data_IF_111829726113
#
_entry.id   IF_111829726113
#
_cell.length_a   1.000
_cell.length_b   1.000
_cell.length_c   1.000
_cell.angle_alpha   90.00
_cell.angle_beta   90.00
_cell.angle_gamma   90.00
#
_symmetry.space_group_name_H-M   'P 1'
#
loop_
_entity.id
_entity.type
_entity.pdbx_description
1 polymer ?
#
# COMPACT_ATOMS: atom_id res chain seq x y z
N UNK A 1 -1.20 -9.81 19.22
CA UNK A 1 -1.28 -10.90 19.06
C UNK A 1 -1.43 -11.79 17.56
N UNK A 2 -1.69 -11.17 16.83
CA UNK A 2 -2.12 -11.97 15.36
C UNK A 2 -0.51 -11.81 14.23
N UNK A 3 0.11 -10.50 14.87
CA UNK A 3 1.18 -10.20 14.46
C UNK A 3 2.81 -11.00 14.78
N UNK A 4 2.38 -11.34 16.14
CA UNK A 4 3.48 -12.13 16.70
C UNK A 4 3.14 -13.99 16.13
N UNK A 5 2.25 -14.05 15.98
CA UNK A 5 1.91 -15.61 15.32
C UNK A 5 2.27 -15.85 14.24
N UNK A 6 1.76 -14.89 13.17
CA UNK A 6 2.27 -14.34 11.84
C UNK A 6 3.67 -14.23 11.51
N UNK A 7 4.57 -14.07 12.30
CA UNK A 7 5.99 -13.78 12.52
C UNK A 7 6.98 -14.65 13.08
N UNK A 8 6.01 -15.59 14.08
CA UNK A 8 6.75 -16.53 14.84
C UNK A 8 6.63 -18.35 13.74
N UNK A 9 5.10 -17.73 13.76
CA UNK A 9 4.39 -19.36 12.75
C UNK A 9 4.33 -19.48 11.37
N UNK A 10 4.95 -18.58 10.61
CA UNK A 10 5.04 -18.21 9.03
C UNK A 10 5.35 -19.55 8.50
N UNK A 11 6.33 -20.28 8.64
CA UNK A 11 6.29 -21.68 7.67
C UNK A 11 5.39 -22.08 7.74
N UNK A 12 5.14 -22.54 9.15
CA UNK A 12 3.74 -23.42 9.32
C UNK A 12 2.91 -23.19 8.86
N UNK A 13 2.11 -21.84 8.52
CA UNK A 13 0.43 -21.21 8.29
C UNK A 13 1.14 -21.09 7.07
N UNK A 14 2.55 -21.25 6.17
CA UNK A 14 1.93 -21.43 4.82
C UNK A 14 1.85 -22.83 4.33
N UNK A 15 2.55 -23.58 4.76
CA UNK A 15 2.36 -24.88 5.05
C UNK A 15 1.49 -25.56 5.01
N UNK A 16 0.21 -25.22 5.99
CA UNK A 16 -1.42 -25.64 6.22
C UNK A 16 -2.11 -24.73 5.36
N UNK A 17 -1.12 -23.78 4.91
CA UNK A 17 -2.60 -22.57 4.69
C UNK A 17 -3.21 -22.06 5.38
N UNK A 18 -3.34 -21.81 6.40
CA UNK A 18 -3.83 -20.24 7.90
C UNK A 18 -3.36 -19.64 7.15
N UNK A 19 -2.22 -18.89 6.66
CA UNK A 19 -2.38 -17.99 6.70
C UNK A 19 -3.42 -16.56 6.64
N UNK A 20 -4.15 -16.48 5.66
CA UNK A 20 -5.65 -15.67 5.74
C UNK A 20 -6.56 -16.25 6.94
N UNK A 21 -6.42 -17.41 6.94
CA UNK A 21 -7.31 -17.23 8.78
C UNK A 21 -6.87 -16.79 9.73
N UNK A 22 -5.31 -16.74 9.71
CA UNK A 22 -4.60 -16.14 10.73
C UNK A 22 -4.96 -14.50 10.76
N UNK A 23 -4.85 -14.11 10.02
CA UNK A 23 -4.80 -12.78 9.59
C UNK A 23 -6.26 -12.58 9.99
N UNK A 24 -7.57 -13.13 9.67
CA UNK A 24 -8.67 -12.84 10.02
C UNK A 24 -9.06 -13.08 11.44
N UNK A 25 -8.48 -13.77 12.07
CA UNK A 25 -8.67 -13.73 13.65
C UNK A 25 -9.11 -12.26 13.68
N UNK A 26 -10.02 -12.16 15.35
CA UNK A 26 -9.92 -10.68 15.95
C UNK A 26 -10.07 -11.13 17.34
N UNK A 27 -9.61 -11.86 17.69
CA UNK A 27 -9.22 -12.42 19.30
C UNK A 27 -8.12 -13.43 19.64
N UNK A 28 -7.26 -13.45 20.78
CA UNK A 28 -6.85 -14.17 20.99
C UNK A 28 -7.43 -15.19 20.85
N UNK A 29 -8.62 -15.65 21.64
CA UNK A 29 -9.45 -17.12 21.38
C UNK A 29 -9.60 -17.68 20.27
N UNK A 30 -9.92 -16.76 18.78
CA UNK A 30 -9.93 -17.30 17.62
C UNK A 30 -8.43 -17.89 16.97
N UNK A 31 -7.37 -17.13 17.15
CA UNK A 31 -6.02 -17.85 17.36
C UNK A 31 -5.57 -18.78 17.66
N UNK A 32 -5.97 -19.12 19.12
CA UNK A 32 -5.82 -20.48 19.86
C UNK A 32 -6.43 -21.35 19.05
N UNK A 33 -7.69 -20.93 18.65
CA UNK A 33 -8.77 -22.48 18.48
C UNK A 33 -8.64 -22.66 17.39
N UNK A 34 -8.90 -21.88 16.22
CA UNK A 34 -8.71 -21.86 14.88
C UNK A 34 -7.46 -22.10 13.71
N UNK A 35 -6.27 -21.61 14.76
CA UNK A 35 -5.06 -21.51 13.89
C UNK A 35 -3.98 -22.64 14.95
N UNK A 36 -3.65 -22.37 15.90
CA UNK A 36 -2.71 -23.34 17.13
C UNK A 36 -3.36 -24.59 17.31
N UNK A 37 -4.45 -24.75 17.37
CA UNK A 37 -5.47 -26.34 17.86
C UNK A 37 -5.20 -26.76 16.23
N UNK A 38 -5.52 -26.45 15.06
CA UNK A 38 -5.22 -26.99 13.94
C UNK A 38 -4.12 -27.34 13.17
N UNK A 39 -3.16 -26.41 13.45
CA UNK A 39 -1.22 -26.69 13.14
C UNK A 39 -0.98 -27.40 13.94
N UNK A 40 -1.64 -28.06 15.59
CA UNK A 40 -0.80 -28.96 16.35
C UNK A 40 -1.64 -30.01 15.81
N UNK A 41 -2.96 -30.27 15.00
CA UNK A 41 -3.82 -31.12 14.83
C UNK A 41 -3.14 -31.88 13.28
N UNK A 42 -2.47 -31.00 12.44
CA UNK A 42 -1.97 -31.23 10.99
C UNK A 42 -0.43 -31.92 11.84
N UNK A 43 0.44 -31.06 12.33
CA UNK A 43 1.49 -31.69 13.05
C UNK A 43 1.48 -33.12 13.69
N UNK A 44 0.23 -33.65 14.99
CA UNK A 44 0.31 -34.69 15.22
C UNK A 44 0.26 -35.98 14.20
N UNK A 45 -1.20 -35.37 12.90
CA UNK A 45 -1.90 -36.73 12.06
C UNK A 45 -1.81 -35.45 10.70
N UNK A 46 -0.55 -35.75 9.90
CA UNK A 46 -0.31 -35.00 8.40
C UNK A 46 -1.53 -35.68 7.28
N UNK A 47 -2.12 -36.72 7.85
CA UNK A 47 -3.28 -37.06 6.68
C UNK A 47 -4.54 -36.42 6.49
N UNK A 48 -4.35 -35.39 7.68
CA UNK A 48 -5.76 -34.89 8.14
C UNK A 48 -5.43 -33.46 7.07
N UNK A 49 -4.45 -32.82 6.87
CA UNK A 49 -4.52 -31.93 5.83
C UNK A 49 -4.12 -32.12 4.73
N UNK A 50 -5.19 -31.64 3.80
CA UNK A 50 -5.57 -31.59 2.34
C UNK A 50 -4.88 -30.09 1.48
N UNK A 51 -3.82 -29.97 0.26
CA UNK A 51 -3.69 -28.92 0.39
C UNK A 51 -4.37 -28.91 -0.57
N UNK A 52 -4.90 -27.58 -0.65
CA UNK A 52 -6.22 -26.84 -1.37
C UNK A 52 -5.41 -26.01 -2.45
N UNK A 53 -5.08 -26.44 -4.05
CA UNK A 53 -4.38 -26.26 -4.88
C UNK A 53 -5.11 -25.06 -5.46
N UNK A 54 -6.62 -24.74 -5.42
CA UNK A 54 -7.07 -23.66 -5.68
C UNK A 54 -6.93 -22.37 -5.05
N UNK A 55 -6.78 -22.53 -3.78
CA UNK A 55 -6.43 -21.59 -2.68
C UNK A 55 -5.12 -21.14 -2.90
N UNK A 56 -3.92 -21.54 -3.26
CA UNK A 56 -2.83 -22.02 -3.36
C UNK A 56 -2.03 -20.95 -4.59
N UNK A 57 -2.89 -20.99 -5.55
CA UNK A 57 -3.14 -20.34 -6.85
C UNK A 57 -3.85 -19.16 -6.74
N UNK A 58 -5.04 -18.84 -5.97
CA UNK A 58 -5.78 -17.65 -5.44
C UNK A 58 -4.28 -16.67 -4.83
N UNK A 59 -3.89 -16.69 -4.06
CA UNK A 59 -2.80 -16.70 -3.02
C UNK A 59 -1.81 -16.14 -4.00
N UNK A 60 -1.36 -16.52 -4.75
CA UNK A 60 0.02 -16.69 -6.10
C UNK A 60 -0.54 -15.31 -6.28
N UNK A 61 -1.61 -15.47 -7.46
CA UNK A 61 -2.48 -14.40 -7.96
C UNK A 61 -2.82 -13.22 -7.12
N UNK A 62 -2.92 -13.26 -6.40
CA UNK A 62 -3.09 -12.14 -5.33
C UNK A 62 -1.83 -11.36 -5.07
N UNK A 63 -0.57 -12.17 -4.97
CA UNK A 63 0.52 -11.41 -4.57
C UNK A 63 1.46 -11.24 -5.97
N UNK A 64 1.06 -11.34 -6.92
CA UNK A 64 1.47 -11.53 -8.25
C UNK A 64 0.56 -9.84 -8.42
N UNK A 65 -0.31 -9.87 -9.07
CA UNK A 65 -1.61 -8.63 -8.36
C UNK A 65 -0.58 -7.32 -7.93
N UNK A 66 -0.39 -7.87 -6.74
CA UNK A 66 0.05 -7.19 -5.62
C UNK A 66 1.79 -6.40 -5.90
N UNK A 67 2.45 -7.21 -6.38
CA UNK A 67 3.69 -6.83 -6.74
C UNK A 67 3.51 -5.65 -8.39
N UNK A 68 2.47 -6.16 -9.23
CA UNK A 68 2.68 -5.56 -10.23
C UNK A 68 2.00 -4.25 -10.07
N UNK A 69 0.76 -3.87 -9.18
CA UNK A 69 0.57 -2.58 -8.86
C UNK A 69 1.73 -1.85 -8.06
N UNK A 70 2.40 -2.44 -7.23
CA UNK A 70 3.68 -1.71 -6.28
C UNK A 70 4.78 -1.35 -7.62
N UNK A 71 4.95 -2.20 -8.23
CA UNK A 71 5.77 -1.66 -9.33
C UNK A 71 5.43 -0.73 -10.60
N UNK A 72 4.28 -0.43 -10.63
CA UNK A 72 3.79 1.11 -11.24
C UNK A 72 4.13 1.98 -10.74
N UNK A 73 4.49 2.36 -9.53
CA UNK A 73 4.99 3.81 -9.16
C UNK A 73 7.17 3.67 -9.63
N UNK A 74 7.36 2.70 -9.14
CA UNK A 74 8.70 2.58 -10.29
C UNK A 74 8.68 2.46 -11.69
N UNK A 75 7.93 1.94 -12.27
CA UNK A 75 8.21 2.32 -13.91
C UNK A 75 7.50 3.49 -14.62
N UNK A 76 6.67 4.08 -13.63
CA UNK A 76 6.27 5.73 -13.78
C UNK A 76 7.63 6.33 -13.58
N UNK A 77 8.42 6.29 -12.51
CA UNK A 77 9.84 7.07 -11.85
C UNK A 77 10.84 6.62 -12.93
N UNK A 78 11.06 5.22 -13.55
CA UNK A 78 12.16 4.85 -14.59
C UNK A 78 11.99 5.11 -15.79
N UNK A 79 10.42 5.73 -16.17
CA UNK A 79 10.12 6.06 -17.26
C UNK A 79 10.14 7.89 -17.09
N UNK A 80 10.08 8.97 -16.32
CA UNK A 80 10.22 10.18 -16.33
C UNK A 80 12.19 10.19 -15.91
N UNK A 81 12.52 9.90 -15.72
CA UNK A 81 13.92 9.66 -15.30
C UNK A 81 14.47 9.10 -16.98
N UNK A 82 14.19 8.69 -17.47
CA UNK A 82 14.42 8.33 -19.03
C UNK A 82 14.22 9.26 -19.92
N UNK A 83 12.89 9.95 -19.85
CA UNK A 83 12.70 11.17 -20.64
C UNK A 83 13.74 12.74 -20.34
N UNK A 84 14.09 12.69 -18.84
CA UNK A 84 14.78 13.76 -18.57
C UNK A 84 16.27 13.62 -19.34
N UNK A 85 17.10 12.41 -19.15
CA UNK A 85 18.28 12.00 -19.78
C UNK A 85 17.97 12.11 -21.46
N UNK A 86 16.77 11.61 -21.79
CA UNK A 86 17.01 12.08 -23.75
C UNK A 86 16.80 13.61 -23.51
N UNK A 87 15.65 14.25 -22.97
CA UNK A 87 15.90 15.63 -23.43
C UNK A 87 17.60 16.52 -22.59
N UNK A 88 18.52 15.71 -22.23
CA UNK A 88 19.74 16.20 -21.75
C UNK A 88 19.45 17.09 -20.52
N UNK A 89 18.53 16.75 -19.30
CA UNK A 89 18.52 17.45 -18.42
C UNK A 89 19.23 16.22 -17.70
N UNK A 90 20.45 16.77 -17.59
CA UNK A 90 21.25 15.61 -16.50
C UNK A 90 21.75 16.70 -15.22
N UNK A 91 21.56 17.59 -15.52
CA UNK A 91 21.85 19.05 -14.62
C UNK A 91 20.32 18.20 -13.38
N UNK A 92 19.49 18.29 -13.98
CA UNK A 92 18.15 17.84 -13.05
C UNK A 92 17.20 16.55 -13.65
N UNK A 93 17.57 15.66 -13.52
CA UNK A 93 16.83 14.13 -13.80
C UNK A 93 15.89 13.75 -13.00
N UNK A 94 15.65 14.83 -11.70
CA UNK A 94 14.13 14.83 -10.87
C UNK A 94 12.82 15.51 -11.95
N UNK A 95 13.88 16.51 -12.40
CA UNK A 95 12.63 17.45 -13.38
C UNK A 95 10.94 17.22 -13.44
N UNK A 96 10.81 15.87 -14.02
CA UNK A 96 9.86 15.17 -14.28
C UNK A 96 9.35 14.84 -13.18
N UNK A 97 9.87 14.57 -11.87
CA UNK A 97 9.19 13.82 -10.87
C UNK A 97 8.94 15.03 -10.21
N UNK A 98 9.38 15.87 -10.15
CA UNK A 98 8.60 17.25 -9.02
C UNK A 98 7.67 17.74 -9.80
N UNK A 99 7.25 17.29 -10.73
CA UNK A 99 6.04 18.16 -11.43
C UNK A 99 4.78 17.21 -10.97
N UNK A 100 3.91 18.12 -10.30
CA UNK A 100 2.44 17.48 -9.67
C UNK A 100 3.33 17.17 -8.69
N UNK A 101 4.20 16.79 -7.71
CA UNK A 101 4.83 16.66 -6.58
C UNK A 101 4.37 17.37 -5.86
N UNK A 102 3.68 18.57 -5.50
CA UNK A 102 3.59 19.94 -4.26
C UNK A 102 2.64 18.80 -3.33
N UNK A 103 2.58 18.60 -2.01
CA UNK A 103 2.16 18.25 -0.91
C UNK A 103 0.84 19.54 -0.87
N UNK A 104 -0.29 19.08 -0.95
CA UNK A 104 -0.90 19.69 -0.03
C UNK A 104 -1.11 20.10 0.95
N UNK A 105 -1.85 21.66 0.92
CA UNK A 105 -2.00 21.93 2.35
C UNK A 105 -3.13 21.87 3.40
N UNK A 106 -3.17 21.59 4.30
CA UNK A 106 -4.34 21.61 4.83
C UNK A 106 -5.77 22.39 4.90
N UNK A 107 -5.11 23.52 4.84
CA UNK A 107 -6.31 24.09 4.21
C UNK A 107 -6.76 24.36 2.82
N UNK A 108 -5.59 23.68 1.97
CA UNK A 108 -6.29 23.82 0.44
C UNK A 108 -7.24 22.11 0.41
N UNK A 109 -6.73 20.80 1.35
CA UNK A 109 -7.40 19.52 1.52
C UNK A 109 -8.91 20.08 1.98
N UNK A 110 -8.96 20.71 2.99
CA UNK A 110 -10.25 20.85 3.63
C UNK A 110 -11.26 21.99 2.78
N UNK A 111 -11.14 22.86 1.96
CA UNK A 111 -11.48 23.29 1.25
C UNK A 111 -12.05 22.83 -0.09
N UNK A 112 -11.59 21.44 -0.33
CA UNK A 112 -11.77 20.71 -1.58
C UNK A 112 -12.90 19.81 -0.83
N UNK A 113 -13.06 19.15 -0.05
CA UNK A 113 -14.26 18.15 0.80
C UNK A 113 -15.66 18.33 0.22
N UNK A 114 -16.02 20.13 0.24
CA UNK A 114 -17.53 20.58 -0.17
C UNK A 114 -17.45 20.30 -1.53
N UNK A 115 -16.80 20.29 -2.33
CA UNK A 115 -16.89 20.48 -4.13
C UNK A 115 -17.17 18.82 -4.73
N UNK A 116 -17.96 19.63 -5.65
CA UNK A 116 -18.03 17.92 -6.71
C UNK A 116 -16.86 17.32 -7.00
N UNK A 117 -16.77 15.93 -7.47
CA UNK A 117 -15.82 15.19 -7.81
C UNK A 117 -15.09 15.85 -8.94
N UNK A 118 -15.92 16.28 -9.84
CA UNK A 118 -15.08 17.12 -10.96
C UNK A 118 -14.15 18.25 -10.61
N UNK A 119 -14.48 19.20 -9.87
CA UNK A 119 -14.38 20.27 -9.58
C UNK A 119 -12.54 19.86 -8.67
N UNK A 120 -12.86 18.65 -7.30
CA UNK A 120 -11.78 18.35 -6.81
C UNK A 120 -10.82 18.08 -7.70
N UNK A 121 -10.95 17.33 -8.48
CA UNK A 121 -9.83 17.38 -10.01
C UNK A 121 -9.62 17.71 -10.19
N UNK A 122 -10.48 19.05 -11.11
CA UNK A 122 -9.72 20.05 -11.61
C UNK A 122 -8.91 21.11 -10.25
N UNK A 123 -8.98 21.81 -9.15
CA UNK A 123 -8.24 22.05 -8.07
C UNK A 123 -7.05 21.27 -8.35
N UNK A 124 -7.48 19.99 -7.84
CA UNK A 124 -5.92 19.05 -7.90
C UNK A 124 -4.89 19.07 -8.58
N UNK A 125 -5.16 19.16 -10.15
CA UNK A 125 -4.19 19.75 -11.04
C UNK A 125 -3.81 20.50 -11.11
N UNK A 126 -4.51 21.76 -10.72
CA UNK A 126 -4.27 23.34 -10.81
C UNK A 126 -3.31 23.54 -9.23
N UNK A 127 -3.42 22.90 -8.51
CA UNK A 127 -2.61 23.03 -7.40
C UNK A 127 -1.36 21.96 -7.38
N UNK A 128 -1.25 21.82 -8.71
CA UNK A 128 0.12 20.98 -8.60
C UNK A 128 0.35 19.77 -7.81
N UNK A 129 -1.11 19.06 -7.60
CA UNK A 129 -0.64 18.00 -6.66
C UNK A 129 -1.39 16.43 -7.50
N UNK A 130 -0.95 16.44 -8.69
CA UNK A 130 -1.29 15.17 -9.45
C UNK A 130 -0.32 14.30 -9.22
N UNK A 131 0.87 13.93 -8.44
CA UNK A 131 0.95 12.89 -8.08
C UNK A 131 0.69 12.31 -6.50
N UNK A 132 0.09 12.87 -5.88
CA UNK A 132 -0.37 12.56 -4.69
C UNK A 132 -1.85 11.55 -4.79
N UNK A 133 -2.36 11.09 -4.27
CA UNK A 133 -3.86 10.10 -4.06
C UNK A 133 -5.05 11.52 -3.45
N UNK A 134 -5.53 11.76 -4.68
CA UNK A 134 -6.92 12.89 -4.30
C UNK A 134 -7.93 11.90 -3.22
N UNK A 135 -7.57 10.56 -3.12
CA UNK A 135 -8.71 9.51 -2.20
C UNK A 135 -8.21 9.64 -0.67
N UNK A 136 -6.77 9.53 -0.75
CA UNK A 136 -6.03 9.68 0.91
C UNK A 136 -6.25 10.81 1.34
N UNK A 137 -5.98 12.12 0.93
CA UNK A 137 -6.24 13.67 1.19
C UNK A 137 -7.91 13.78 1.77
N UNK A 138 -8.99 13.69 1.03
CA UNK A 138 -10.17 13.74 0.60
C UNK A 138 -11.25 12.80 1.11
N UNK A 139 -10.72 11.69 0.88
CA UNK A 139 -11.93 10.50 1.48
C UNK A 139 -12.16 10.17 2.87
N UNK A 140 -13.40 10.04 3.05
CA UNK A 140 -13.16 9.53 4.66
C UNK A 140 -12.96 8.35 5.15
N UNK A 141 -13.04 7.23 4.13
CA UNK A 141 -12.07 6.10 4.45
C UNK A 141 -10.44 5.98 3.79
N UNK A 142 -10.20 7.06 3.56
CA UNK A 142 -9.06 7.37 2.96
C UNK A 142 -7.83 6.54 1.68
N UNK A 143 -7.66 6.58 1.30
CA UNK A 143 -6.79 5.37 -0.07
C UNK A 143 -7.42 3.73 0.03
N UNK A 144 -8.45 3.10 -0.23
CA UNK A 144 -8.00 1.60 -0.20
C UNK A 144 -7.43 0.74 -0.82
N UNK A 145 -6.59 1.51 -1.47
CA UNK A 145 -5.43 0.89 -2.19
C UNK A 145 -3.69 0.36 -1.37
N UNK A 146 -3.96 1.88 -0.13
CA UNK A 146 -2.71 1.63 0.77
C UNK A 146 -1.07 1.68 0.05
N UNK A 147 -0.44 0.78 0.67
CA UNK A 147 0.90 0.44 -0.29
C UNK A 147 0.78 0.25 -1.89
N UNK A 148 -0.40 0.10 -2.22
CA UNK A 148 -0.38 -0.56 -4.13
C UNK A 148 -0.67 0.84 -4.90
N UNK A 149 -1.56 1.80 -4.14
CA UNK A 149 -1.37 2.75 -4.70
C UNK A 149 0.03 3.45 -5.81
N UNK A 150 -0.48 3.74 -6.58
CA UNK A 150 0.40 4.46 -7.70
C UNK A 150 0.78 5.80 -7.37
N UNK A 151 -0.49 6.56 -6.65
CA UNK A 151 0.21 7.69 -6.12
C UNK A 151 0.43 7.93 -4.79
N UNK A 152 0.82 9.31 -4.51
CA UNK A 152 2.19 9.14 -2.74
C UNK A 152 0.47 9.79 -2.24
N UNK A 153 1.14 8.97 -0.79
CA UNK A 153 0.34 8.90 0.36
C UNK A 153 1.55 10.19 1.18
N UNK A 154 1.04 11.61 0.80
CA UNK A 154 1.77 12.18 2.30
C UNK A 154 1.11 12.91 3.12
N UNK A 155 0.88 12.80 4.01
CA UNK A 155 0.38 13.76 4.91
C UNK A 155 0.26 15.47 4.51
N UNK A 156 -1.22 15.81 4.52
CA UNK A 156 -0.55 17.31 4.05
C UNK A 156 -0.06 18.06 5.04
N UNK A 157 0.25 19.20 4.52
CA UNK A 157 1.45 20.03 5.10
C UNK A 157 0.02 21.10 6.19
N UNK A 158 0.83 21.08 6.84
CA UNK A 158 0.33 21.84 8.24
C UNK A 158 1.07 23.09 8.63
N UNK A 159 0.58 24.29 9.03
CA UNK A 159 1.73 25.29 9.17
C UNK A 159 1.95 25.56 10.06
N UNK A 160 2.89 24.48 10.98
CA UNK A 160 3.34 24.24 12.20
C UNK A 160 3.94 22.64 11.67
N UNK A 161 4.89 22.47 10.69
CA UNK A 161 5.81 21.30 10.82
C UNK A 161 7.28 21.61 9.79
N UNK A 162 7.94 22.26 10.60
CA UNK A 162 9.76 21.49 9.73
C UNK A 162 9.95 19.90 9.96
N UNK A 163 9.82 19.54 9.10
CA UNK A 163 10.80 18.33 9.00
C UNK A 163 11.80 17.84 8.25
N UNK A 164 13.48 18.14 8.60
CA UNK A 164 14.53 17.80 8.55
C UNK A 164 14.47 16.53 8.78
N UNK A 165 13.69 15.62 8.14
CA UNK A 165 14.32 14.36 8.24
C UNK A 165 13.03 13.23 7.77
N UNK A 166 11.91 13.50 6.70
CA UNK A 166 11.25 12.79 6.13
C UNK A 166 11.78 11.45 5.35
N UNK A 167 12.44 10.06 6.10
CA UNK A 167 12.94 9.10 5.81
C UNK A 167 12.78 8.98 4.51
N UNK A 168 13.35 8.60 3.23
CA UNK A 168 12.97 8.23 2.44
C UNK A 168 13.19 6.85 2.86
N UNK A 169 11.40 6.46 2.53
CA UNK A 169 11.19 4.89 3.00
C UNK A 169 11.61 3.89 1.74
N UNK A 170 12.64 3.64 1.64
CA UNK A 170 13.17 2.01 0.72
C UNK A 170 12.65 0.66 0.86
#
# INVERSE_FOLDING_TARGET
AIFHTRRICRDLLNQYQLMEECIACSSLDEIQNKIINKMKMYQKDPSKFHFDKQKAETEKDALERKRLEESKRKKYEERMIRKAKREKRLDDIEYYLRQGAEVPTAEFVQSMKCLSKEEQLKRWKDGNHSQHCLAFHIESGGCKRDRTCAFLHVEARNSNSFVEGDEVAG
#
